data_IF_889262479438
#
_entry.id   IF_889262479438
#
_cell.length_a   1.000
_cell.length_b   1.000
_cell.length_c   1.000
_cell.angle_alpha   90.00
_cell.angle_beta   90.00
_cell.angle_gamma   90.00
#
_symmetry.space_group_name_H-M   'P 1'
#
loop_
_entity.id
_entity.type
_entity.pdbx_description
1 polymer ?
#
# COMPACT_ATOMS: atom_id res chain seq x y z
N UNK A 1 11.19 7.51 17.56
CA UNK A 1 11.30 7.16 16.45
C UNK A 1 10.11 6.60 15.69
N UNK A 2 9.17 7.27 15.01
CA UNK A 2 8.32 6.75 14.27
C UNK A 2 8.44 6.15 13.43
N UNK A 3 8.29 4.70 13.92
CA UNK A 3 8.58 3.54 12.20
C UNK A 3 7.50 4.87 10.74
N UNK A 4 7.83 4.64 9.79
CA UNK A 4 6.80 5.45 8.94
C UNK A 4 6.21 4.20 8.33
N UNK A 5 5.41 3.63 8.60
CA UNK A 5 4.53 2.45 7.84
C UNK A 5 4.92 3.14 6.10
N UNK A 6 5.07 2.44 6.05
CA UNK A 6 4.71 2.63 4.06
C UNK A 6 3.69 1.98 4.02
N UNK A 7 2.47 2.45 3.06
CA UNK A 7 1.33 1.79 3.11
C UNK A 7 1.14 1.08 1.56
N UNK A 8 1.13 -0.17 1.28
CA UNK A 8 1.17 -0.99 -0.06
C UNK A 8 0.34 -1.54 -0.49
N UNK A 9 0.09 -1.62 -1.62
CA UNK A 9 -0.86 -2.11 -2.76
C UNK A 9 -0.75 -3.29 -3.64
N UNK A 10 -1.38 -4.31 -4.07
CA UNK A 10 -0.57 -4.98 -4.75
C UNK A 10 -1.14 -4.38 -5.95
N UNK A 11 -0.47 -5.05 -7.11
CA UNK A 11 -0.87 -4.59 -8.95
C UNK A 11 -1.57 -5.22 -9.26
N UNK A 12 -2.49 -6.58 -8.59
CA UNK A 12 -3.46 -7.42 -8.95
C UNK A 12 -4.40 -6.53 -8.42
N UNK A 13 -4.33 -5.70 -6.97
CA UNK A 13 -5.77 -5.16 -6.72
C UNK A 13 -5.75 -3.80 -7.72
N UNK A 14 -4.96 -3.35 -7.95
CA UNK A 14 -5.04 -1.67 -9.02
C UNK A 14 -5.38 -2.13 -10.22
N UNK A 15 -4.61 -3.68 -11.06
CA UNK A 15 -5.28 -3.69 -12.34
C UNK A 15 -6.83 -3.51 -12.09
N UNK A 16 -7.07 -5.01 -10.74
CA UNK A 16 -8.72 -4.99 -11.06
C UNK A 16 -10.00 -4.06 -10.57
N UNK A 17 -9.09 -2.86 -9.72
CA UNK A 17 -9.69 -1.61 -9.40
C UNK A 17 -9.53 -0.58 -10.76
N UNK A 18 -8.82 -0.73 -11.95
CA UNK A 18 -8.38 0.27 -12.96
C UNK A 18 -7.98 1.12 -12.44
N UNK A 19 -7.23 1.30 -11.44
CA UNK A 19 -6.75 2.55 -10.43
C UNK A 19 -5.14 2.93 -11.73
N UNK A 20 -5.53 4.17 -12.00
CA UNK A 20 -3.81 4.78 -12.55
C UNK A 20 -3.34 4.63 -11.76
N UNK A 21 -1.99 4.83 -11.77
CA UNK A 21 -0.63 4.54 -11.31
C UNK A 21 0.31 5.60 -11.82
N UNK A 22 1.48 6.06 -10.92
CA UNK A 22 2.36 7.28 -11.40
C UNK A 22 3.75 6.67 -10.90
N UNK A 23 4.74 7.01 -11.44
CA UNK A 23 5.97 6.98 -11.13
C UNK A 23 6.51 7.53 -9.81
N UNK A 24 6.91 6.06 -9.09
CA UNK A 24 7.88 6.33 -7.56
C UNK A 24 8.51 7.83 -7.18
N UNK A 25 8.67 9.25 -7.18
CA UNK A 25 9.67 9.61 -7.39
C UNK A 25 11.05 9.46 -6.44
N UNK A 26 11.32 8.88 -6.19
CA UNK A 26 12.41 7.71 -5.33
C UNK A 26 12.25 6.09 -5.15
N UNK A 27 12.60 5.74 -6.81
CA UNK A 27 12.72 4.50 -6.59
C UNK A 27 13.32 3.77 -5.74
N UNK A 28 12.77 2.41 -5.02
CA UNK A 28 14.19 1.89 -3.92
C UNK A 28 13.65 0.46 -4.06
N UNK A 29 14.52 -0.49 -3.73
CA UNK A 29 14.50 -2.31 -3.35
C UNK A 29 14.16 -2.25 -2.29
N UNK A 30 12.69 -2.79 -2.02
CA UNK A 30 12.49 -3.80 -0.72
C UNK A 30 13.06 -5.19 -0.73
N UNK A 31 13.57 -5.36 0.40
CA UNK A 31 14.06 -6.81 0.72
C UNK A 31 13.26 -6.96 2.27
N UNK A 32 12.93 -8.09 1.88
CA UNK A 32 12.30 -8.71 3.19
C UNK A 32 10.84 -8.61 3.34
N UNK A 33 9.92 -9.44 3.39
CA UNK A 33 8.69 -9.17 3.99
C UNK A 33 8.07 -10.48 3.01
N UNK A 34 8.35 -12.13 3.20
CA UNK A 34 7.37 -12.83 2.55
C UNK A 34 7.81 -12.74 1.13
N UNK A 35 8.40 -11.88 0.31
CA UNK A 35 8.59 -11.55 -1.14
C UNK A 35 9.84 -12.35 -1.66
N UNK A 36 9.50 -14.04 -2.35
CA UNK A 36 10.79 -14.24 -2.90
C UNK A 36 11.44 -13.52 -3.59
N UNK A 37 12.44 -12.64 -3.54
CA UNK A 37 13.65 -12.25 -4.30
C UNK A 37 13.68 -10.91 -4.23
N UNK A 38 14.54 -10.04 -4.63
CA UNK A 38 14.57 -8.34 -4.32
C UNK A 38 13.25 -7.74 -5.59
N UNK A 39 13.13 -6.90 -5.19
CA UNK A 39 11.83 -6.51 -5.87
C UNK A 39 11.85 -4.90 -5.82
N UNK A 40 12.07 -4.61 -6.69
CA UNK A 40 11.78 -2.59 -6.59
C UNK A 40 10.56 -2.04 -7.29
N UNK A 41 10.09 -1.21 -5.76
CA UNK A 41 9.07 0.02 -5.86
C UNK A 41 9.11 0.86 -6.82
N UNK A 42 8.88 1.37 -8.16
CA UNK A 42 8.94 1.69 -9.31
C UNK A 42 7.82 2.81 -9.06
N UNK A 43 6.60 2.25 -8.72
CA UNK A 43 5.44 2.84 -9.23
C UNK A 43 4.54 3.17 -7.90
N UNK A 44 3.75 4.39 -7.88
CA UNK A 44 3.06 4.35 -6.50
C UNK A 44 1.18 4.72 -7.09
N UNK A 45 0.13 4.48 -6.65
CA UNK A 45 -1.27 4.80 -6.82
C UNK A 45 -1.83 5.60 -5.60
N UNK A 46 -2.80 6.27 -6.11
CA UNK A 46 -3.73 6.90 -5.06
C UNK A 46 -4.69 6.13 -4.61
N UNK A 47 -4.84 5.44 -3.48
CA UNK A 47 -6.33 4.49 -2.98
C UNK A 47 -7.46 5.81 -2.17
N UNK A 48 -8.50 6.16 -2.67
CA UNK A 48 -9.80 6.56 -1.98
C UNK A 48 -10.41 5.68 -1.54
N UNK A 49 -10.78 5.89 -0.34
CA UNK A 49 -11.80 4.51 0.16
C UNK A 49 -12.82 5.34 1.32
N UNK A 50 -13.66 5.11 1.41
CA UNK A 50 -15.00 4.97 2.46
C UNK A 50 -15.04 4.29 3.50
N UNK A 51 -15.27 4.63 4.87
CA UNK A 51 -16.04 3.75 5.98
C UNK A 51 -16.53 4.77 6.69
N UNK A 52 -18.17 4.25 6.56
CA UNK A 52 -19.24 4.63 6.81
C UNK A 52 -19.17 6.29 6.13
N UNK A 53 -19.22 7.08 7.01
CA UNK A 53 -18.93 8.97 6.97
C UNK A 53 -17.47 9.26 6.74
N UNK A 54 -16.58 8.47 6.56
CA UNK A 54 -15.43 9.26 6.51
C UNK A 54 -15.20 8.70 4.82
N UNK A 55 -14.33 9.78 4.21
CA UNK A 55 -13.46 9.26 3.00
C UNK A 55 -12.62 10.03 2.99
N UNK A 56 -11.37 9.67 2.66
CA UNK A 56 -9.72 9.37 2.86
C UNK A 56 -9.60 8.69 1.36
N UNK A 57 -8.37 9.42 1.26
CA UNK A 57 -6.91 9.15 0.20
C UNK A 57 -5.59 8.57 0.63
N UNK A 58 -5.16 7.09 0.35
CA UNK A 58 -4.09 6.93 0.67
C UNK A 58 -2.97 7.33 0.03
N UNK A 59 -1.89 7.26 -0.61
CA UNK A 59 -0.58 7.51 -1.14
C UNK A 59 -0.10 5.43 -0.69
N UNK A 60 -0.25 4.67 -1.76
CA UNK A 60 0.38 3.23 -1.73
C UNK A 60 1.35 3.26 -2.83
N UNK A 61 1.83 2.10 -2.54
CA UNK A 61 3.33 2.04 -3.16
C UNK A 61 2.59 0.66 -4.03
N UNK A 62 3.13 0.35 -5.37
CA UNK A 62 2.83 -0.69 -6.15
C UNK A 62 3.71 -1.78 -5.76
N UNK A 63 3.07 -3.11 -5.27
CA UNK A 63 4.41 -4.28 -5.27
C UNK A 63 3.86 -5.22 -5.94
N UNK A 64 4.73 -5.98 -6.37
CA UNK A 64 4.56 -7.25 -7.07
C UNK A 64 3.71 -8.96 -6.46
N UNK A 65 3.20 -8.38 -4.48
CA UNK A 65 2.69 -9.11 -3.77
C UNK A 65 1.69 -9.70 -4.43
N UNK A 66 1.27 -11.12 -3.75
CA UNK A 66 0.25 -11.98 -4.52
C UNK A 66 -0.69 -11.86 -3.42
N UNK A 67 -0.66 -11.35 -2.14
CA UNK A 67 -1.41 -10.93 -1.04
C UNK A 67 -2.34 -9.92 -0.91
N UNK A 68 -3.75 -10.16 -1.07
CA UNK A 68 -4.79 -9.45 -1.11
C UNK A 68 -4.87 -8.01 -0.24
N UNK A 69 -4.18 -8.12 0.45
CA UNK A 69 -4.08 -7.31 1.84
C UNK A 69 -3.46 -5.94 1.71
N UNK A 70 -4.74 -4.35 1.09
CA UNK A 70 -3.98 -3.06 1.66
C UNK A 70 -3.20 -3.46 2.93
N UNK A 71 -1.93 -3.14 3.02
CA UNK A 71 -1.10 -3.03 4.17
C UNK A 71 -0.84 -1.52 4.59
N UNK A 72 -1.81 -1.30 5.63
CA UNK A 72 -1.76 0.26 5.90
C UNK A 72 -1.05 0.09 7.04
N UNK A 73 0.34 1.75 7.18
CA UNK A 73 1.21 1.55 7.94
C UNK A 73 1.00 2.02 9.16
N UNK A 74 1.69 1.62 10.50
CA UNK A 74 1.98 2.01 11.86
C UNK A 74 0.72 3.84 11.94
N UNK A 75 1.34 5.04 10.91
CA UNK A 75 0.39 6.13 11.27
C UNK A 75 -0.54 5.72 11.32
N UNK A 76 -1.16 5.02 10.34
CA UNK A 76 -2.95 4.94 10.44
C UNK A 76 -3.32 4.08 11.61
N UNK A 77 -2.90 2.70 11.79
CA UNK A 77 -2.86 2.32 12.52
C UNK A 77 -3.05 2.48 14.49
N UNK A 78 -2.28 3.47 14.57
CA UNK A 78 -2.25 4.10 16.17
C UNK A 78 -3.43 5.44 16.06
N UNK A 79 -3.92 6.02 14.78
CA UNK A 79 -4.96 6.80 14.82
C UNK A 79 -6.59 5.72 15.37
N UNK A 80 -6.49 4.61 14.48
CA UNK A 80 -7.37 4.05 14.53
C UNK A 80 -7.08 1.94 14.71
N UNK A 81 -7.61 1.58 15.45
CA UNK A 81 -8.05 0.33 15.48
C UNK A 81 -8.44 -0.75 14.38
N UNK A 82 -8.10 -0.45 13.24
CA UNK A 82 -8.79 -0.84 11.92
C UNK A 82 -7.73 -2.35 11.52
N UNK A 83 -8.15 -3.47 12.19
CA UNK A 83 -7.15 -4.29 11.91
C UNK A 83 -8.38 -4.81 10.19
N UNK A 84 -7.91 -4.28 9.02
CA UNK A 84 -8.15 -5.46 7.79
C UNK A 84 -7.58 -6.73 7.70
N UNK A 85 -8.07 -7.27 8.20
CA UNK A 85 -7.63 -9.04 7.62
C UNK A 85 -8.77 -9.63 7.27
N UNK A 86 -8.90 -10.40 5.82
CA UNK A 86 -9.13 -11.20 5.44
C UNK A 86 -8.16 -11.94 4.84
#
# INVERSE_FOLDING_TARGET
>A
NGGGGENMASIRTVKKLGLATTKHPRPYQLQGLGVEGKFEVTQQVRVAFSIGRYQDEVLCDVVPIQVCHLLLGEPWQSDRKIIITT
#
